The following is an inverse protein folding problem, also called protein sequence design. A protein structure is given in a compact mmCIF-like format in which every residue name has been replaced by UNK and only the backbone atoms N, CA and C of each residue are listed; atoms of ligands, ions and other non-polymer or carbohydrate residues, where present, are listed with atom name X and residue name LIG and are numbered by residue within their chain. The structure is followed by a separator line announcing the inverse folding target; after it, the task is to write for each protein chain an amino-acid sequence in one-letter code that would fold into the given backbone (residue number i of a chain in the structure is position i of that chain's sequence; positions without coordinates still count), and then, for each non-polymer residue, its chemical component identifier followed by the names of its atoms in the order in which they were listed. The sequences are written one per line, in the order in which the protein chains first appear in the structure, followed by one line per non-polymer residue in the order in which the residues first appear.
data_IF_350546565617
#
_entry.id   IF_350546565617
#
_cell.length_a   1.000
_cell.length_b   1.000
_cell.length_c   1.000
_cell.angle_alpha   90.00
_cell.angle_beta   90.00
_cell.angle_gamma   90.00
#
_symmetry.space_group_name_H-M   'P 1'
#
loop_
_entity.id
_entity.type
_entity.pdbx_description
1 polymer ?
#
# COMPACT_ATOMS: atom_id res chain seq x y z
N UNK A 1 -60.54 19.73 10.48
CA UNK A 1 -61.61 18.92 9.16
C UNK A 1 -60.14 18.16 8.76
N UNK A 2 -60.09 17.16 9.28
CA UNK A 2 -60.21 15.64 8.14
C UNK A 2 -59.48 15.01 7.74
N UNK A 3 -58.47 14.43 7.89
CA UNK A 3 -58.60 13.02 7.89
C UNK A 3 -57.79 12.71 6.39
N UNK A 4 -57.00 11.37 6.52
CA UNK A 4 -57.43 10.09 6.88
C UNK A 4 -56.38 9.37 6.52
N UNK A 5 -56.41 8.37 7.97
CA UNK A 5 -55.23 7.24 8.01
C UNK A 5 -55.32 6.37 6.36
N UNK A 6 -54.27 5.71 6.61
CA UNK A 6 -54.67 4.08 5.39
C UNK A 6 -53.69 3.23 5.84
N UNK A 7 -54.14 2.25 6.49
CA UNK A 7 -53.40 1.37 7.36
C UNK A 7 -53.75 0.03 5.82
N UNK A 8 -52.64 -0.38 5.59
CA UNK A 8 -53.34 -1.91 4.54
C UNK A 8 -52.11 -2.90 4.88
N UNK A 9 -52.16 -3.82 5.61
CA UNK A 9 -52.87 -5.00 5.91
C UNK A 9 -51.74 -6.01 4.91
N UNK A 10 -51.16 -7.22 5.56
CA UNK A 10 -50.62 -8.49 5.47
C UNK A 10 -51.56 -9.32 4.70
N UNK A 11 -50.67 -10.07 3.86
CA UNK A 11 -51.47 -10.50 2.93
C UNK A 11 -50.04 -11.68 3.11
N UNK A 12 -50.65 -13.20 4.05
CA UNK A 12 -49.70 -13.72 4.06
C UNK A 12 -50.60 -15.63 3.05
N UNK A 13 -49.53 -15.77 2.24
CA UNK A 13 -50.16 -17.36 1.48
C UNK A 13 -48.83 -17.86 0.45
N UNK A 14 -48.67 -19.04 0.96
CA UNK A 14 -49.24 -20.42 1.19
C UNK A 14 -48.06 -21.72 0.41
N UNK A 15 -47.54 -21.93 1.67
CA UNK A 15 -47.23 -23.73 1.43
C UNK A 15 -47.21 -23.76 0.13
N UNK A 16 -45.91 -24.20 -1.23
CA UNK A 16 -46.21 -25.00 -1.49
C UNK A 16 -45.10 -26.51 -1.49
N UNK A 17 -44.97 -27.68 -1.18
CA UNK A 17 -44.15 -28.83 -1.01
C UNK A 17 -44.02 -29.21 -2.56
N UNK A 18 -42.81 -29.53 -3.05
CA UNK A 18 -42.29 -29.58 -4.83
C UNK A 18 -41.28 -30.77 -4.22
N UNK A 19 -41.77 -32.22 -4.21
CA UNK A 19 -40.33 -33.14 -3.73
C UNK A 19 -39.73 -33.74 -5.26
N UNK A 20 -38.18 -33.57 -4.66
CA UNK A 20 -37.96 -34.53 -5.79
C UNK A 20 -36.93 -34.25 -7.12
N UNK A 21 -35.27 -33.68 -7.07
CA UNK A 21 -34.49 -34.70 -8.01
C UNK A 21 -33.19 -34.56 -7.23
N UNK A 22 -32.89 -35.80 -6.70
CA UNK A 22 -31.35 -35.57 -6.27
C UNK A 22 -30.80 -35.86 -8.02
N UNK A 23 -30.16 -35.01 -8.66
CA UNK A 23 -28.61 -35.17 -9.62
C UNK A 23 -27.82 -35.42 -9.16
N UNK A 24 -27.25 -36.20 -8.79
CA UNK A 24 -26.09 -36.28 -8.35
C UNK A 24 -25.18 -35.94 -9.27
N UNK A 25 -24.75 -34.37 -9.94
CA UNK A 25 -23.78 -34.24 -10.48
C UNK A 25 -21.93 -34.33 -9.96
N UNK A 26 -21.50 -35.11 -10.61
CA UNK A 26 -20.05 -35.14 -9.99
C UNK A 26 -19.48 -33.46 -11.22
N UNK A 27 -19.37 -32.83 -10.34
CA UNK A 27 -18.24 -31.84 -9.99
C UNK A 27 -16.86 -32.09 -10.31
N UNK A 28 -16.66 -32.48 -11.72
CA UNK A 28 -14.73 -32.40 -12.02
C UNK A 28 -14.72 -31.04 -11.48
N UNK A 29 -13.94 -30.94 -10.43
CA UNK A 29 -12.97 -29.95 -10.69
C UNK A 29 -12.20 -30.02 -11.02
N UNK A 30 -12.11 -28.62 -12.17
CA UNK A 30 -11.04 -28.75 -13.04
C UNK A 30 -9.94 -28.32 -11.81
N UNK A 31 -9.32 -28.92 -11.58
CA UNK A 31 -8.05 -29.13 -10.67
C UNK A 31 -7.11 -28.14 -12.12
N UNK A 32 -6.58 -26.92 -11.75
CA UNK A 32 -5.78 -26.06 -12.74
C UNK A 32 -4.48 -26.66 -12.73
N UNK A 33 -3.89 -27.24 -13.67
CA UNK A 33 -2.49 -27.43 -12.95
C UNK A 33 -1.44 -26.52 -12.35
N UNK A 34 -1.25 -26.70 -11.01
CA UNK A 34 -0.65 -25.85 -10.72
C UNK A 34 0.82 -25.92 -11.69
N UNK A 35 0.63 -24.64 -12.20
CA UNK A 35 2.15 -24.32 -12.71
C UNK A 35 3.05 -24.25 -11.54
N UNK A 36 4.07 -25.60 -11.70
CA UNK A 36 5.16 -25.44 -10.95
C UNK A 36 5.79 -24.57 -11.25
N UNK A 37 6.35 -23.11 -11.01
CA UNK A 37 6.75 -22.39 -11.20
C UNK A 37 8.30 -22.37 -10.75
N UNK A 38 9.41 -22.63 -11.66
CA UNK A 38 10.73 -22.85 -11.75
C UNK A 38 11.32 -22.20 -10.19
N UNK A 39 11.39 -22.55 -8.72
CA UNK A 39 11.91 -21.54 -7.73
C UNK A 39 13.79 -20.57 -8.64
N UNK A 40 12.83 -19.53 -7.93
CA UNK A 40 13.97 -18.21 -8.63
C UNK A 40 13.73 -17.70 -9.97
N UNK A 41 12.52 -18.26 -10.75
CA UNK A 41 11.85 -17.25 -11.42
C UNK A 41 10.69 -16.29 -10.99
N UNK A 42 10.30 -15.17 -11.28
CA UNK A 42 9.83 -14.05 -10.89
C UNK A 42 8.55 -14.37 -11.45
N UNK A 43 7.72 -14.41 -10.27
CA UNK A 43 5.88 -14.56 -10.35
C UNK A 43 5.15 -13.05 -10.47
N UNK A 44 4.48 -13.58 -10.69
CA UNK A 44 3.38 -11.91 -10.06
C UNK A 44 3.50 -10.95 -9.19
N UNK A 45 3.69 -11.81 -8.22
CA UNK A 45 3.58 -10.81 -6.96
C UNK A 45 5.37 -9.79 -7.19
N UNK A 46 6.47 -10.52 -7.55
CA UNK A 46 7.41 -10.19 -7.44
C UNK A 46 7.70 -9.03 -8.67
N UNK A 47 7.47 -9.58 -9.69
CA UNK A 47 7.02 -8.32 -10.54
C UNK A 47 6.43 -7.00 -9.88
N UNK A 48 5.17 -6.56 -9.67
CA UNK A 48 4.39 -5.69 -8.64
C UNK A 48 5.64 -5.00 -7.50
N UNK A 49 6.08 -6.11 -6.95
CA UNK A 49 6.68 -5.43 -5.65
C UNK A 49 7.79 -5.06 -6.43
N UNK A 50 8.66 -5.36 -7.10
CA UNK A 50 9.88 -4.82 -7.66
C UNK A 50 9.21 -3.03 -8.53
N UNK A 51 8.26 -3.77 -9.42
CA UNK A 51 7.80 -2.35 -9.99
C UNK A 51 7.68 -0.96 -8.83
N UNK A 52 6.98 -1.50 -8.04
CA UNK A 52 6.33 -0.23 -6.57
C UNK A 52 7.69 0.04 -5.83
N UNK A 53 8.28 -0.87 -5.37
CA UNK A 53 9.16 -0.62 -4.38
C UNK A 53 10.60 0.27 -5.25
N UNK A 54 11.04 -0.18 -6.28
CA UNK A 54 11.91 0.77 -7.46
C UNK A 54 11.63 2.23 -7.17
N UNK A 55 10.02 2.35 -7.95
CA UNK A 55 9.75 4.12 -7.47
C UNK A 55 9.58 4.89 -5.76
N UNK A 56 9.05 3.73 -5.37
CA UNK A 56 9.01 4.03 -3.91
C UNK A 56 9.14 4.76 -3.12
N UNK A 57 11.11 3.88 -3.11
CA UNK A 57 11.86 4.63 -2.29
C UNK A 57 12.64 5.73 -3.04
N UNK A 58 13.01 6.27 -3.90
CA UNK A 58 13.00 7.59 -4.87
C UNK A 58 12.42 8.42 -4.30
N UNK A 59 11.01 8.13 -4.00
CA UNK A 59 9.57 9.32 -3.83
C UNK A 59 9.80 9.72 -2.81
N UNK A 60 9.95 8.24 -2.02
CA UNK A 60 10.33 8.63 -0.47
C UNK A 60 11.51 9.76 -0.26
N UNK A 61 12.74 10.14 -0.50
CA UNK A 61 14.22 11.00 -0.75
C UNK A 61 13.75 12.30 -1.23
N UNK A 62 12.62 11.95 -2.03
CA UNK A 62 12.49 13.17 -2.81
C UNK A 62 11.40 14.31 -1.83
N UNK A 63 10.24 13.47 -1.07
CA UNK A 63 8.96 13.67 -0.45
C UNK A 63 10.12 14.18 0.74
N UNK A 64 10.83 13.19 1.21
CA UNK A 64 11.66 14.03 2.18
C UNK A 64 12.62 15.30 2.22
N UNK A 65 13.21 15.66 1.46
CA UNK A 65 13.96 16.31 1.07
C UNK A 65 13.04 17.63 0.55
N UNK A 66 11.46 17.71 0.18
CA UNK A 66 10.77 18.76 0.14
C UNK A 66 10.38 19.36 1.79
N UNK A 67 10.23 17.92 2.56
CA UNK A 67 9.65 18.13 4.03
C UNK A 67 10.66 18.69 4.66
N UNK A 68 12.24 18.55 4.72
CA UNK A 68 13.27 18.83 5.00
C UNK A 68 13.15 20.64 5.22
N UNK A 69 13.03 20.91 3.76
CA UNK A 69 12.91 22.50 3.91
C UNK A 69 12.14 23.26 3.92
N UNK A 70 11.22 22.68 4.15
CA UNK A 70 8.72 23.12 4.29
C UNK A 70 8.54 22.51 5.62
N UNK A 71 9.31 21.75 6.23
CA UNK A 71 8.78 21.37 7.68
C UNK A 71 8.20 22.65 8.58
N UNK A 72 6.91 22.91 9.12
CA UNK A 72 7.19 23.81 10.14
C UNK A 72 7.61 23.34 11.29
N UNK A 73 7.53 22.00 11.87
CA UNK A 73 8.01 21.34 13.43
C UNK A 73 9.71 21.12 13.18
N UNK A 74 10.18 20.99 13.65
CA UNK A 74 11.39 20.20 13.84
C UNK A 74 11.06 18.81 14.08
N UNK A 75 10.06 18.64 14.87
CA UNK A 75 9.65 16.91 14.75
C UNK A 75 9.58 16.03 13.25
N UNK A 76 8.90 17.50 11.95
CA UNK A 76 8.55 17.05 10.94
C UNK A 76 9.78 17.07 9.76
N UNK A 77 10.54 17.40 10.57
CA UNK A 77 11.95 17.81 9.50
C UNK A 77 12.98 16.74 10.16
N UNK A 78 12.85 16.26 11.17
CA UNK A 78 13.75 15.16 11.67
C UNK A 78 13.16 13.82 11.13
N UNK A 79 11.75 13.41 11.18
CA UNK A 79 11.02 12.58 10.08
C UNK A 79 11.56 12.71 8.52
N UNK A 80 11.84 14.33 8.19
CA UNK A 80 12.01 14.17 6.94
C UNK A 80 13.25 13.55 6.36
N UNK A 81 14.31 14.07 7.44
CA UNK A 81 16.15 13.61 7.29
C UNK A 81 15.99 12.11 7.71
N UNK A 82 14.95 11.32 8.59
CA UNK A 82 14.94 10.12 8.41
C UNK A 82 14.38 9.02 7.06
N UNK A 83 13.41 9.92 6.62
CA UNK A 83 13.02 9.59 5.26
C UNK A 83 14.16 9.37 4.50
N UNK A 84 15.24 10.30 4.10
CA UNK A 84 16.06 10.52 3.59
C UNK A 84 17.12 9.62 3.31
N UNK A 85 17.80 9.74 4.87
CA UNK A 85 18.84 8.62 5.24
C UNK A 85 18.38 7.11 5.12
N UNK A 86 17.19 6.85 5.35
CA UNK A 86 16.83 5.51 5.55
C UNK A 86 16.57 4.73 4.24
N UNK A 87 16.09 5.46 3.16
CA UNK A 87 15.51 5.45 1.79
C UNK A 87 16.69 5.08 1.09
N UNK A 88 17.49 5.83 1.13
CA UNK A 88 19.01 5.93 -0.19
C UNK A 88 19.51 4.45 0.30
N UNK A 89 19.61 3.70 1.34
CA UNK A 89 20.63 2.36 1.15
C UNK A 89 19.55 1.33 1.05
N UNK A 90 18.17 1.61 1.18
CA UNK A 90 17.09 1.10 0.47
C UNK A 90 16.98 0.27 -1.09
N UNK A 91 16.89 2.01 -1.78
CA UNK A 91 17.46 1.58 -2.98
C UNK A 91 18.26 1.19 -3.70
N UNK A 92 19.27 1.13 -2.82
CA UNK A 92 20.69 1.12 -3.44
C UNK A 92 20.96 -0.53 -3.65
N UNK A 93 20.03 -1.37 -2.26
CA UNK A 93 19.68 -2.78 -1.80
C UNK A 93 19.34 -3.77 -2.94
N UNK A 94 18.14 -2.86 -3.54
CA UNK A 94 17.14 -3.05 -4.32
C UNK A 94 17.66 -3.17 -5.84
N UNK A 95 18.21 -1.97 -6.12
CA UNK A 95 19.22 -1.50 -7.38
C UNK A 95 20.47 -2.57 -7.48
N UNK A 96 21.04 -3.22 -6.41
CA UNK A 96 21.97 -4.18 -6.24
C UNK A 96 21.29 -5.74 -6.92
N UNK A 97 20.21 -6.08 -6.27
CA UNK A 97 19.52 -7.30 -6.40
C UNK A 97 19.24 -7.07 -7.95
N UNK A 98 18.50 -6.18 -8.26
CA UNK A 98 18.04 -5.80 -9.74
C UNK A 98 19.13 -6.38 -10.90
N UNK A 99 19.92 -5.29 -10.71
CA UNK A 99 21.16 -5.57 -11.48
C UNK A 99 21.87 -6.90 -12.12
N UNK A 100 22.29 -7.73 -10.51
CA UNK A 100 22.53 -9.20 -10.41
C UNK A 100 21.46 -10.13 -10.88
N UNK A 101 20.37 -9.95 -11.01
CA UNK A 101 19.28 -10.33 -11.52
C UNK A 101 18.96 -10.24 -13.31
N UNK A 102 19.59 -9.70 -13.78
CA UNK A 102 19.12 -8.43 -15.14
C UNK A 102 17.80 -8.52 -15.05
N UNK A 103 16.99 -7.61 -14.11
CA UNK A 103 15.87 -8.12 -14.08
C UNK A 103 15.93 -5.83 -14.25
N UNK A 104 14.75 -5.27 -15.38
CA UNK A 104 14.48 -4.21 -15.49
C UNK A 104 12.75 -3.80 -14.99
N UNK A 105 12.91 -2.66 -14.05
CA UNK A 105 11.73 -2.30 -13.23
C UNK A 105 11.14 -2.12 -14.86
N UNK A 106 9.37 -2.06 -14.36
CA UNK A 106 8.52 -1.88 -15.13
C UNK A 106 7.31 -1.20 -14.60
N UNK A 107 6.97 0.25 -14.65
CA UNK A 107 5.58 0.81 -13.73
C UNK A 107 6.06 2.25 -14.00
N UNK A 108 4.87 2.50 -14.96
CA UNK A 108 4.60 3.29 -15.87
C UNK A 108 3.69 3.79 -14.89
N UNK A 109 2.48 3.29 -14.24
CA UNK A 109 1.58 3.71 -13.52
C UNK A 109 1.50 4.33 -12.46
N UNK A 110 2.37 4.00 -11.56
CA UNK A 110 2.76 4.66 -10.26
C UNK A 110 3.69 6.07 -10.39
N UNK A 111 3.99 6.09 -11.64
CA UNK A 111 5.07 7.46 -11.77
C UNK A 111 4.35 8.24 -11.65
N UNK A 112 3.08 8.94 -12.30
CA UNK A 112 2.08 9.87 -12.47
C UNK A 112 1.45 10.13 -10.94
N UNK A 113 1.36 9.22 -10.28
CA UNK A 113 0.62 9.23 -8.84
C UNK A 113 2.05 9.87 -7.66
N UNK A 114 2.80 9.55 -7.57
CA UNK A 114 4.02 10.06 -7.27
C UNK A 114 4.52 11.67 -7.51
N UNK A 115 4.82 11.81 -8.91
CA UNK A 115 4.73 13.11 -9.63
C UNK A 115 3.39 14.02 -9.20
N UNK A 116 2.18 13.39 -9.35
CA UNK A 116 1.15 14.16 -8.81
C UNK A 116 1.31 15.22 -7.10
N UNK A 117 1.93 13.69 -6.23
CA UNK A 117 2.02 14.06 -4.82
C UNK A 117 3.03 14.82 -4.54
N UNK A 118 4.53 14.24 -5.08
CA UNK A 118 5.27 15.41 -4.70
C UNK A 118 4.99 17.19 -5.78
N UNK A 119 4.28 16.96 -6.73
CA UNK A 119 3.79 18.25 -7.08
C UNK A 119 2.98 19.25 -5.88
N UNK A 120 2.41 18.20 -5.66
CA UNK A 120 1.20 19.04 -4.38
C UNK A 120 1.99 19.53 -3.18
N UNK A 121 2.87 18.41 -3.03
CA UNK A 121 3.89 19.09 -1.91
C UNK A 121 4.79 20.34 -1.98
N UNK A 122 5.00 20.68 -3.19
CA UNK A 122 6.01 21.48 -3.68
C UNK A 122 4.96 23.15 -4.00
N UNK A 123 3.71 23.03 -3.84
CA UNK A 123 3.00 23.97 -3.97
C UNK A 123 2.33 24.39 -2.55
N UNK A 124 2.32 23.33 -1.43
CA UNK A 124 1.76 23.32 -0.27
C UNK A 124 2.86 24.48 0.66
N UNK A 125 2.21 24.97 1.17
CA UNK A 125 3.41 25.60 2.60
C UNK A 125 2.97 25.33 4.18
N UNK A 126 3.23 25.84 5.03
CA UNK A 126 3.14 26.20 6.14
C UNK A 126 2.16 24.73 7.07
N UNK A 127 1.22 24.96 8.00
CA UNK A 127 0.46 23.83 8.06
C UNK A 127 -0.31 22.86 7.45
N UNK A 128 -0.72 23.45 6.25
CA UNK A 128 -1.14 22.73 4.96
C UNK A 128 -0.04 21.48 4.91
N UNK A 129 0.68 22.24 4.10
CA UNK A 129 2.23 21.60 3.71
C UNK A 129 2.25 20.38 5.23
N UNK A 130 2.53 20.26 6.19
CA UNK A 130 2.61 19.25 7.42
C UNK A 130 1.63 18.77 7.50
N UNK A 131 0.27 18.70 7.11
CA UNK A 131 -0.82 18.48 7.34
C UNK A 131 -0.78 17.09 6.05
N UNK A 132 -0.36 17.72 4.55
CA UNK A 132 -0.71 16.66 3.39
C UNK A 132 0.23 15.78 3.43
N UNK A 133 1.80 16.15 4.05
CA UNK A 133 3.17 15.51 4.35
C UNK A 133 2.67 14.51 5.17
N UNK A 134 2.36 14.77 6.44
CA UNK A 134 2.09 13.64 7.20
C UNK A 134 1.31 12.44 6.63
N UNK A 135 -0.38 13.12 6.36
CA UNK A 135 -1.29 12.38 5.85
C UNK A 135 -0.56 11.15 5.11
N UNK A 136 -0.28 11.60 3.70
CA UNK A 136 0.70 11.30 2.56
C UNK A 136 1.97 10.01 3.34
N UNK A 137 2.28 10.46 4.31
CA UNK A 137 3.42 9.30 4.86
C UNK A 137 2.94 8.55 5.56
N UNK A 138 1.38 8.64 6.22
CA UNK A 138 0.25 7.75 6.94
C UNK A 138 0.26 6.50 5.82
N UNK A 139 -0.36 6.89 4.93
CA UNK A 139 -0.92 6.42 3.78
C UNK A 139 0.18 5.74 3.13
N UNK A 140 1.22 6.04 2.67
CA UNK A 140 2.13 5.58 1.51
C UNK A 140 3.05 4.32 2.86
N UNK A 141 3.69 4.61 3.92
CA UNK A 141 3.87 3.72 5.32
C UNK A 141 2.87 2.14 5.07
N UNK A 142 1.82 2.83 4.97
CA UNK A 142 0.75 1.34 5.25
C UNK A 142 0.44 0.58 4.05
N UNK A 143 0.33 1.34 2.79
CA UNK A 143 0.35 0.74 1.50
C UNK A 143 1.93 -0.20 1.37
N UNK A 144 2.89 0.49 1.76
CA UNK A 144 4.23 -0.08 1.69
C UNK A 144 4.60 -1.21 2.35
N UNK A 145 3.97 -1.40 3.61
CA UNK A 145 4.25 -2.50 4.83
C UNK A 145 3.54 -3.79 4.16
N UNK A 146 2.22 -3.18 3.27
CA UNK A 146 1.50 -4.54 3.01
C UNK A 146 2.41 -4.98 1.78
N UNK A 147 2.50 -4.40 0.70
CA UNK A 147 3.38 -4.67 -0.51
C UNK A 147 4.68 -5.63 0.16
N UNK A 148 5.50 -5.31 1.15
CA UNK A 148 6.59 -5.79 1.75
C UNK A 148 5.87 -7.28 1.99
N UNK A 149 5.16 -7.61 3.04
CA UNK A 149 4.33 -8.41 3.67
C UNK A 149 3.99 -9.51 2.82
N UNK A 150 2.91 -9.18 1.19
CA UNK A 150 2.99 -9.58 0.06
C UNK A 150 3.92 -10.31 -0.01
N UNK A 151 5.14 -10.09 -0.49
CA UNK A 151 6.35 -10.49 -1.06
C UNK A 151 7.09 -11.25 -0.37
N UNK A 152 6.74 -11.11 0.90
CA UNK A 152 7.59 -11.92 2.01
C UNK A 152 6.55 -13.38 1.95
N UNK A 153 5.30 -13.67 2.03
CA UNK A 153 4.09 -14.71 1.47
C UNK A 153 4.42 -15.15 0.57
N UNK A 154 4.16 -14.45 -1.02
CA UNK A 154 3.65 -15.26 -2.24
C UNK A 154 4.94 -14.80 -3.12
N UNK A 155 5.31 -14.11 -2.90
CA UNK A 155 7.07 -14.60 -3.78
C UNK A 155 7.64 -15.16 -3.79
N UNK A 156 8.18 -15.59 -4.99
CA UNK A 156 8.89 -16.74 -5.49
C UNK A 156 10.20 -16.45 -5.44
N UNK A 157 11.45 -15.27 -5.92
CA UNK A 157 12.19 -14.84 -5.71
C UNK A 157 12.60 -15.11 -4.36
N UNK A 158 13.58 -15.65 -3.91
CA UNK A 158 14.11 -15.62 -2.55
C UNK A 158 15.00 -14.39 -2.09
N UNK A 159 15.99 -13.73 -2.95
CA UNK A 159 16.71 -12.55 -2.63
C UNK A 159 15.17 -11.18 -2.43
N UNK A 160 14.54 -11.46 -3.39
CA UNK A 160 13.35 -10.07 -2.61
C UNK A 160 12.82 -10.15 -1.80
N UNK A 161 12.18 -11.74 -1.73
CA UNK A 161 11.94 -12.04 -0.56
C UNK A 161 12.58 -11.90 0.88
N UNK A 162 14.03 -11.96 0.89
CA UNK A 162 14.83 -11.89 1.55
C UNK A 162 14.63 -10.02 1.55
N UNK A 163 15.06 -9.61 1.29
CA UNK A 163 14.92 -8.15 1.26
C UNK A 163 13.89 -7.32 1.76
N UNK A 164 12.25 -8.11 0.92
CA UNK A 164 11.26 -7.99 2.06
C UNK A 164 11.65 -7.86 3.02
N UNK A 165 12.01 -8.93 3.67
CA UNK A 165 12.02 -9.42 5.50
C UNK A 165 13.02 -8.45 6.01
N UNK A 166 14.28 -7.90 5.37
CA UNK A 166 15.05 -7.16 6.00
C UNK A 166 14.39 -5.82 6.38
N UNK A 167 13.52 -5.42 5.36
CA UNK A 167 13.16 -4.08 4.82
C UNK A 167 12.20 -3.73 6.06
N UNK A 168 10.92 -4.86 5.76
CA UNK A 168 9.60 -4.15 6.69
C UNK A 168 9.69 -3.67 7.92
N UNK A 169 10.32 -4.16 8.87
CA UNK A 169 10.76 -3.27 10.18
C UNK A 169 10.79 -2.01 10.24
N UNK A 170 11.88 -1.68 9.47
CA UNK A 170 12.10 -0.11 9.32
C UNK A 170 10.81 0.36 8.43
N UNK A 171 10.22 0.10 7.63
CA UNK A 171 8.90 0.65 6.96
C UNK A 171 7.81 0.77 8.41
N UNK A 172 7.66 -0.42 8.90
CA UNK A 172 6.38 -0.04 10.29
C UNK A 172 6.64 0.42 11.37
N UNK A 173 8.20 0.89 11.72
CA UNK A 173 9.13 2.00 12.40
C UNK A 173 8.51 3.69 11.61
N UNK A 174 8.75 3.46 10.36
CA UNK A 174 8.24 4.76 9.83
C UNK A 174 7.07 5.11 9.98
N UNK A 175 6.55 4.05 9.56
CA UNK A 175 4.59 3.97 9.59
C UNK A 175 4.26 4.55 11.40
N UNK A 176 4.84 3.99 12.43
CA UNK A 176 4.21 4.28 13.70
C UNK A 176 5.44 6.14 13.72
N UNK A 177 6.49 6.02 13.51
CA UNK A 177 6.40 7.63 13.82
C UNK A 177 5.12 8.78 12.62
N UNK A 178 4.60 8.16 11.79
CA UNK A 178 4.02 8.86 10.91
C UNK A 178 2.90 9.29 11.59
N UNK A 179 2.33 7.91 12.37
CA UNK A 179 0.98 8.15 13.55
C UNK A 179 1.52 8.65 14.44
N UNK A 180 2.12 8.77 14.89
CA UNK A 180 2.50 9.66 16.03
C UNK A 180 2.70 11.59 16.04
N UNK A 181 2.75 11.81 14.43
CA UNK A 181 2.87 12.74 14.03
C UNK A 181 1.61 12.98 13.79
N UNK A 182 0.91 12.28 13.32
CA UNK A 182 -0.64 12.75 12.57
C UNK A 182 -1.54 12.95 13.83
N UNK A 183 -0.95 12.22 14.99
CA UNK A 183 -2.00 12.29 16.17
C UNK A 183 -1.25 13.79 16.85
N UNK A 184 -0.12 14.38 17.19
CA UNK A 184 0.13 15.44 17.77
C UNK A 184 -0.39 16.75 17.00
N UNK A 185 -0.23 16.67 15.75
CA UNK A 185 -0.83 17.62 14.72
C UNK A 185 -2.73 17.54 14.86
N UNK A 186 -3.59 16.75 15.15
CA UNK A 186 -4.84 17.02 15.84
C UNK A 186 -4.94 17.57 16.80
N UNK A 187 -3.96 17.24 17.81
CA UNK A 187 -4.10 18.02 19.09
C UNK A 187 -3.92 19.65 18.98
N UNK A 188 -3.34 19.98 17.95
CA UNK A 188 -2.90 21.66 18.05
C UNK A 188 -3.57 22.51 17.46
N UNK A 189 -4.83 21.80 17.26
CA UNK A 189 -5.86 22.30 16.37
C UNK A 189 -7.04 22.96 17.10
N UNK A 190 -7.01 22.69 18.34
CA UNK A 190 -8.07 23.57 19.92
C UNK A 190 -7.38 24.59 20.48
#
# INVERSE_FOLDING_TARGET
MNGASATRRLARLGLVFGLLSAVAGFGMANAQPATSEKPGSLNAVDFNFVGQANLGAPFQVDSGRIAEAKGTSPAIRSYADLMVSSHIPVADALSAILRRKNITPSNTLLHGAYDAMLFTLKADHGAAFDRNYVNGQVEYQKGNAALFQQEIQNGNDPDLRQFARETLPKIEDHLQRALKLAGAGAGSAD
#
